data_IF_889485577051
#
_entry.id   IF_889485577051
#
_cell.length_a   1.000
_cell.length_b   1.000
_cell.length_c   1.000
_cell.angle_alpha   90.00
_cell.angle_beta   90.00
_cell.angle_gamma   90.00
#
_symmetry.space_group_name_H-M   'P 1'
#
loop_
_entity.id
_entity.type
_entity.pdbx_description
1 polymer ?
#
# COMPACT_ATOMS: atom_id res chain seq x y z
N UNK A 1 80.84 -10.90 8.13
CA UNK A 1 80.41 -11.31 6.54
C UNK A 1 79.43 -12.18 6.77
N UNK A 2 78.36 -11.86 5.51
CA UNK A 2 77.35 -12.43 5.63
C UNK A 2 76.42 -13.09 6.17
N UNK A 3 74.86 -12.77 6.00
CA UNK A 3 73.95 -12.13 5.40
C UNK A 3 73.03 -12.72 5.92
N UNK A 4 70.96 -11.69 5.32
CA UNK A 4 70.22 -12.55 5.56
C UNK A 4 69.23 -11.51 5.80
N UNK A 5 68.73 -10.93 4.50
CA UNK A 5 67.42 -10.33 4.35
C UNK A 5 66.33 -11.39 4.28
N UNK A 6 65.16 -11.05 5.29
CA UNK A 6 64.63 -12.10 5.13
C UNK A 6 63.10 -11.59 5.26
N UNK A 7 62.61 -10.79 3.98
CA UNK A 7 61.56 -9.98 3.75
C UNK A 7 60.12 -11.17 4.28
N UNK A 8 59.83 -11.16 5.56
CA UNK A 8 58.58 -11.83 6.12
C UNK A 8 57.08 -11.17 5.16
N UNK A 9 56.80 -11.70 4.31
CA UNK A 9 55.16 -11.38 3.64
C UNK A 9 54.09 -11.74 4.71
N UNK A 10 53.85 -10.96 5.18
CA UNK A 10 52.41 -11.10 5.99
C UNK A 10 51.18 -11.37 5.19
N UNK A 11 50.19 -12.37 4.80
CA UNK A 11 49.25 -12.96 4.06
C UNK A 11 48.23 -12.75 5.06
N UNK A 12 47.90 -11.48 5.11
CA UNK A 12 46.60 -11.40 6.15
C UNK A 12 45.06 -11.98 5.17
N UNK A 13 45.01 -13.13 5.88
CA UNK A 13 43.61 -13.40 5.68
C UNK A 13 42.11 -12.90 6.57
N UNK A 14 41.92 -12.22 5.83
CA UNK A 14 40.23 -11.39 6.13
C UNK A 14 39.73 -12.31 5.78
N UNK A 15 39.22 -13.49 6.64
CA UNK A 15 37.66 -13.86 6.77
C UNK A 15 36.75 -12.95 6.91
N UNK A 16 36.13 -12.35 5.96
CA UNK A 16 34.84 -11.64 5.64
C UNK A 16 33.85 -12.63 6.31
N UNK A 17 33.41 -12.58 7.20
CA UNK A 17 32.23 -13.20 8.07
C UNK A 17 31.16 -12.61 7.23
N UNK A 18 30.35 -13.01 6.00
CA UNK A 18 29.30 -12.49 5.75
C UNK A 18 28.23 -13.04 6.53
N UNK A 19 27.72 -12.36 7.59
CA UNK A 19 26.52 -11.88 8.96
C UNK A 19 25.27 -12.50 7.47
N UNK A 20 24.83 -13.74 6.88
CA UNK A 20 23.34 -13.58 6.32
C UNK A 20 22.41 -13.07 7.31
N UNK A 21 21.70 -11.90 7.05
CA UNK A 21 20.40 -12.04 7.91
C UNK A 21 19.74 -12.64 8.30
N UNK A 22 19.80 -12.99 9.14
CA UNK A 22 18.64 -14.19 9.44
C UNK A 22 17.57 -13.39 9.01
N UNK A 23 16.68 -14.29 8.25
CA UNK A 23 15.31 -14.38 8.29
C UNK A 23 14.63 -14.00 9.38
N UNK A 24 13.35 -13.07 9.76
CA UNK A 24 12.75 -12.97 10.32
C UNK A 24 11.82 -14.51 10.33
N UNK A 25 12.16 -15.26 11.42
CA UNK A 25 10.73 -16.03 11.60
C UNK A 25 9.85 -16.02 11.78
N UNK A 26 8.85 -16.24 10.42
CA UNK A 26 7.28 -15.46 10.36
C UNK A 26 6.64 -16.29 11.52
N UNK A 27 6.42 -15.81 13.29
CA UNK A 27 5.13 -16.49 13.83
C UNK A 27 3.97 -16.52 13.05
N UNK A 28 2.97 -17.48 13.25
CA UNK A 28 1.74 -17.70 12.35
C UNK A 28 1.13 -16.43 12.55
N UNK A 29 0.94 -15.61 11.26
CA UNK A 29 0.43 -14.57 11.01
C UNK A 29 -0.82 -13.46 11.73
N UNK A 30 -0.11 -12.94 12.54
CA UNK A 30 -1.80 -12.39 13.69
C UNK A 30 -2.79 -12.04 12.25
N UNK A 31 -3.99 -11.83 12.62
CA UNK A 31 -4.91 -11.59 11.68
C UNK A 31 -5.25 -9.95 12.14
N UNK A 32 -4.32 -9.02 11.25
CA UNK A 32 -4.50 -7.72 11.75
C UNK A 32 -5.62 -6.80 11.67
N UNK A 33 -6.71 -7.74 11.19
CA UNK A 33 -8.31 -7.12 11.36
C UNK A 33 -8.10 -5.79 10.56
N UNK A 34 -7.81 -5.44 9.58
CA UNK A 34 -7.74 -4.56 8.14
C UNK A 34 -8.34 -5.02 7.35
N UNK A 35 -8.08 -6.17 6.97
CA UNK A 35 -9.41 -6.85 5.82
C UNK A 35 -10.20 -8.27 6.00
N UNK A 36 -10.69 -8.01 5.30
CA UNK A 36 -12.13 -9.35 5.59
C UNK A 36 -11.04 -10.72 5.65
N UNK A 37 -11.24 -11.66 5.94
CA UNK A 37 -10.71 -12.81 6.33
C UNK A 37 -11.69 -13.54 5.14
N UNK A 38 -12.08 -13.12 4.41
CA UNK A 38 -13.04 -13.77 3.12
C UNK A 38 -11.85 -13.12 2.13
N UNK A 39 -10.83 -12.76 2.03
CA UNK A 39 -10.35 -12.61 0.71
C UNK A 39 -9.42 -13.18 0.71
N UNK A 40 -9.09 -14.11 1.55
CA UNK A 40 -8.03 -14.94 1.92
C UNK A 40 -8.39 -16.45 1.02
N UNK A 41 -9.97 -16.86 0.92
CA UNK A 41 -10.38 -17.90 0.62
C UNK A 41 -10.16 -17.64 -1.16
N UNK A 42 -9.69 -18.97 -1.89
CA UNK A 42 -9.82 -18.78 -3.23
C UNK A 42 -11.25 -18.94 -3.61
N UNK A 43 -11.54 -17.51 -4.60
CA UNK A 43 -12.82 -16.81 -5.36
C UNK A 43 -12.16 -16.48 -6.56
N UNK A 44 -10.99 -15.96 -6.73
CA UNK A 44 -10.95 -15.31 -8.21
C UNK A 44 -10.20 -16.44 -9.20
N UNK A 45 -11.12 -16.67 -10.03
CA UNK A 45 -10.57 -17.44 -11.33
C UNK A 45 -9.87 -16.64 -12.27
N UNK A 46 -8.44 -17.17 -12.66
CA UNK A 46 -7.78 -16.66 -13.39
C UNK A 46 -7.16 -17.50 -14.29
N UNK A 47 -6.70 -17.27 -15.60
CA UNK A 47 -6.16 -18.38 -16.78
C UNK A 47 -5.46 -19.12 -16.38
N UNK A 48 -6.14 -20.57 -16.99
CA UNK A 48 -5.07 -21.56 -16.47
C UNK A 48 -5.90 -21.96 -15.01
N UNK A 49 -6.97 -22.72 -14.93
CA UNK A 49 -7.99 -22.92 -13.47
C UNK A 49 -7.38 -23.44 -12.38
N UNK A 50 -7.01 -22.13 -11.52
CA UNK A 50 -6.14 -22.05 -10.61
C UNK A 50 -6.80 -21.25 -9.79
N UNK A 51 -8.07 -21.38 -8.75
CA UNK A 51 -9.19 -20.43 -7.87
C UNK A 51 -7.72 -20.10 -7.04
N UNK A 52 -7.29 -18.20 -7.38
CA UNK A 52 -6.57 -18.08 -6.05
C UNK A 52 -7.06 -17.01 -5.01
N UNK A 53 -7.02 -16.71 -3.86
CA UNK A 53 -7.77 -15.55 -2.76
C UNK A 53 -7.43 -14.31 -3.51
N UNK A 54 -8.22 -13.43 -3.36
CA UNK A 54 -8.17 -11.69 -3.19
C UNK A 54 -7.29 -11.16 -2.81
N UNK A 55 -6.51 -11.84 -1.37
CA UNK A 55 -5.66 -11.35 -0.71
C UNK A 55 -4.59 -12.55 -0.31
N UNK A 56 -3.57 -12.95 -0.46
CA UNK A 56 -2.83 -14.21 0.39
C UNK A 56 -2.46 -13.44 1.83
N UNK A 57 -2.32 -14.36 2.50
CA UNK A 57 -1.67 -14.02 3.60
C UNK A 57 -0.22 -13.26 4.22
N UNK A 58 0.61 -13.28 3.22
CA UNK A 58 1.79 -12.26 3.04
C UNK A 58 1.23 -11.03 2.49
N UNK A 59 0.35 -10.98 1.62
CA UNK A 59 -0.23 -9.69 1.19
C UNK A 59 -0.74 -9.00 2.33
N UNK A 60 -1.58 -9.21 3.53
CA UNK A 60 -2.45 -8.94 4.05
C UNK A 60 -1.63 -8.65 5.61
N UNK A 61 -0.79 -9.44 5.90
CA UNK A 61 0.40 -9.13 6.84
C UNK A 61 0.95 -7.92 6.35
N UNK A 62 1.28 -7.86 4.93
CA UNK A 62 2.66 -6.91 4.76
C UNK A 62 1.50 -5.18 4.63
N UNK A 63 0.41 -5.31 3.80
CA UNK A 63 -0.60 -3.99 3.44
C UNK A 63 -1.09 -3.70 4.59
N UNK A 64 -1.14 -4.87 6.12
CA UNK A 64 -1.55 -4.33 7.30
C UNK A 64 -0.30 -3.75 8.22
N UNK A 65 0.51 -4.48 8.11
CA UNK A 65 1.94 -3.67 8.74
C UNK A 65 1.68 -2.11 8.41
N UNK A 66 2.12 -1.76 6.98
CA UNK A 66 2.12 -0.81 6.27
C UNK A 66 0.77 0.29 7.24
N UNK A 67 -0.24 0.07 6.88
CA UNK A 67 -1.19 0.67 7.65
C UNK A 67 -0.83 1.07 9.43
N UNK A 68 -0.22 0.26 9.84
CA UNK A 68 -0.44 0.43 11.44
C UNK A 68 0.77 1.05 11.65
N UNK A 69 1.92 0.83 10.55
CA UNK A 69 3.14 1.64 10.59
C UNK A 69 2.71 3.34 10.07
N UNK A 70 1.73 3.23 9.60
CA UNK A 70 1.16 5.02 9.31
C UNK A 70 -0.05 5.51 10.70
N UNK A 71 0.04 4.92 11.28
CA UNK A 71 -1.26 4.62 11.87
C UNK A 71 -2.73 5.06 11.30
N UNK A 72 -2.87 4.31 10.11
CA UNK A 72 -4.26 4.41 9.88
C UNK A 72 -5.53 3.68 10.15
N UNK A 73 -6.67 3.84 10.41
CA UNK A 73 -7.43 2.75 11.07
C UNK A 73 -7.73 1.46 9.85
N UNK A 74 -8.41 0.39 10.34
CA UNK A 74 -8.90 -0.01 9.07
C UNK A 74 -10.64 0.48 8.71
N UNK A 75 -10.33 0.57 7.87
CA UNK A 75 -11.85 0.70 6.77
C UNK A 75 -12.73 -0.39 6.44
N UNK A 76 -12.26 -1.18 6.83
CA UNK A 76 -13.07 -2.58 6.87
C UNK A 76 -13.46 -2.98 8.30
N UNK A 77 -13.37 -2.50 9.47
CA UNK A 77 -14.09 -2.29 10.66
C UNK A 77 -14.86 -1.14 11.13
N UNK A 78 -14.49 0.34 10.13
CA UNK A 78 -15.17 1.04 10.27
C UNK A 78 -16.49 1.49 8.99
N UNK A 79 -16.55 -0.03 8.23
CA UNK A 79 -17.57 -0.34 7.46
C UNK A 79 -18.58 -1.11 8.21
N UNK A 80 -17.99 -1.73 9.34
CA UNK A 80 -18.91 -2.37 9.70
C UNK A 80 -19.89 -1.56 11.22
N UNK A 81 -19.65 -0.29 11.41
CA UNK A 81 -19.91 0.46 12.39
C UNK A 81 -21.27 1.25 11.60
N UNK A 82 -22.16 1.88 12.36
CA UNK A 82 -23.24 2.51 11.90
C UNK A 82 -22.89 3.94 11.07
N UNK A 83 -23.28 4.60 10.48
CA UNK A 83 -23.12 5.93 9.96
C UNK A 83 -23.55 6.71 9.18
N UNK A 84 -24.07 7.89 9.84
CA UNK A 84 -25.19 8.85 9.06
C UNK A 84 -24.76 8.42 7.70
N UNK A 85 -26.32 8.63 6.27
CA UNK A 85 -26.08 8.77 4.95
C UNK A 85 -25.57 9.90 4.74
N UNK A 86 -24.73 9.43 3.60
CA UNK A 86 -23.74 10.04 3.04
C UNK A 86 -22.20 10.07 3.49
N UNK A 87 -22.11 9.75 4.64
CA UNK A 87 -20.42 9.79 5.40
C UNK A 87 -20.24 8.23 4.59
N UNK A 88 -18.75 8.62 4.20
CA UNK A 88 -17.77 7.34 3.36
C UNK A 88 -16.55 8.12 3.78
N UNK A 89 -15.38 6.92 3.88
CA UNK A 89 -14.19 6.82 3.72
C UNK A 89 -13.68 6.53 2.35
N UNK A 90 -12.62 6.80 1.64
CA UNK A 90 -12.14 6.56 0.59
C UNK A 90 -10.60 6.16 1.04
N UNK A 91 -9.79 5.22 0.31
CA UNK A 91 -8.08 5.49 0.91
C UNK A 91 -7.58 4.64 -0.63
N UNK A 92 -6.03 5.35 -0.28
CA UNK A 92 -5.71 5.01 -1.63
C UNK A 92 -4.15 4.67 -0.77
N UNK A 93 -3.55 3.65 -1.17
CA UNK A 93 -2.31 2.70 -1.19
C UNK A 93 -1.61 2.74 -2.11
N UNK A 94 -0.63 3.59 -2.07
CA UNK A 94 0.80 2.94 -3.08
C UNK A 94 1.56 2.25 -2.45
N UNK A 95 2.15 1.09 -2.70
CA UNK A 95 3.30 0.32 -1.93
C UNK A 95 4.22 0.11 -3.04
N UNK A 96 5.14 0.91 -3.57
CA UNK A 96 6.09 0.79 -4.32
C UNK A 96 7.48 -0.42 -3.49
N UNK A 97 7.82 -1.13 -4.51
CA UNK A 97 9.06 -2.23 -4.17
C UNK A 97 9.98 -1.61 -3.17
N UNK A 98 10.87 -0.69 -4.25
CA UNK A 98 11.95 0.40 -3.67
C UNK A 98 12.00 1.38 -3.47
N UNK A 99 10.82 2.36 -3.59
CA UNK A 99 10.27 3.53 -3.25
C UNK A 99 9.44 3.62 -1.88
N UNK A 100 8.97 4.94 -1.32
CA UNK A 100 8.62 5.36 -0.27
C UNK A 100 6.89 5.05 -0.13
N UNK A 101 6.14 4.01 1.16
CA UNK A 101 5.12 3.47 0.52
C UNK A 101 4.20 5.25 1.04
N UNK A 102 2.92 5.29 0.27
CA UNK A 102 2.01 6.49 0.61
C UNK A 102 0.62 5.96 0.76
N UNK A 103 0.11 6.65 1.50
CA UNK A 103 -1.57 6.36 1.96
C UNK A 103 -2.07 7.93 1.73
N UNK A 104 -2.94 7.31 1.22
CA UNK A 104 -4.12 8.89 0.82
C UNK A 104 -5.59 8.34 1.12
N UNK A 105 -5.80 9.55 2.29
CA UNK A 105 -7.55 8.88 2.64
C UNK A 105 -8.47 10.26 2.71
N UNK A 106 -9.51 10.35 2.04
CA UNK A 106 -10.17 10.66 2.03
C UNK A 106 -11.63 10.77 2.70
N UNK A 107 -11.75 11.49 3.62
CA UNK A 107 -13.07 11.28 4.45
C UNK A 107 -14.50 12.12 3.90
N UNK A 108 -15.17 11.73 3.67
CA UNK A 108 -16.74 12.36 3.40
C UNK A 108 -17.63 12.53 4.40
N UNK A 109 -17.68 13.99 4.93
CA UNK A 109 -18.87 13.87 6.01
C UNK A 109 -20.13 14.02 5.45
N UNK A 110 -21.09 13.94 6.71
CA UNK A 110 -22.67 14.36 6.56
C UNK A 110 -22.47 15.65 5.62
N UNK A 111 -22.10 16.57 6.27
CA UNK A 111 -22.48 17.66 4.88
C UNK A 111 -21.96 17.85 3.93
N UNK A 112 -21.30 16.83 3.12
CA UNK A 112 -20.71 16.44 2.21
C UNK A 112 -19.50 17.04 1.74
N UNK A 113 -18.87 18.05 2.65
CA UNK A 113 -17.48 18.49 2.50
C UNK A 113 -16.76 16.99 2.75
N UNK A 114 -14.83 17.10 2.44
CA UNK A 114 -14.04 16.05 2.05
C UNK A 114 -12.90 16.36 2.37
N UNK A 115 -12.85 15.89 3.68
CA UNK A 115 -11.16 15.77 4.72
C UNK A 115 -10.16 15.03 3.80
N UNK A 116 -9.13 15.25 3.98
CA UNK A 116 -7.68 14.66 2.82
C UNK A 116 -6.98 14.58 4.57
N UNK A 117 -6.34 13.42 4.21
CA UNK A 117 -5.31 12.99 5.02
C UNK A 117 -4.38 11.84 4.50
N UNK A 118 -3.44 12.49 3.86
CA UNK A 118 -2.14 11.91 3.31
C UNK A 118 -0.92 11.67 4.15
N UNK A 119 0.03 10.82 4.19
CA UNK A 119 0.68 10.31 5.01
C UNK A 119 1.64 9.70 3.82
N UNK A 120 3.05 9.72 4.44
CA UNK A 120 4.24 9.04 3.41
C UNK A 120 5.00 8.73 4.81
N UNK A 121 5.54 7.26 4.49
CA UNK A 121 6.74 6.37 5.54
C UNK A 121 8.44 6.82 4.68
N UNK A 122 9.02 6.10 5.42
CA UNK A 122 10.53 6.66 4.92
C UNK A 122 11.42 5.11 4.83
N UNK A 123 10.63 4.23 4.76
CA UNK A 123 10.51 2.96 4.41
C UNK A 123 10.73 2.70 2.67
N UNK A 124 10.56 1.00 2.17
CA UNK A 124 10.04 0.84 1.06
C UNK A 124 9.23 -0.05 1.06
N UNK A 125 7.97 0.74 0.28
CA UNK A 125 6.54 -0.27 0.17
C UNK A 125 7.23 -2.12 -0.16
N UNK A 126 7.81 -2.34 -0.93
CA UNK A 126 7.85 -3.64 -0.81
C UNK A 126 8.68 -4.42 0.48
N UNK A 127 8.90 -3.90 1.24
CA UNK A 127 9.90 -4.08 2.46
C UNK A 127 9.29 -3.51 3.67
N UNK A 128 10.29 -3.08 4.57
CA UNK A 128 9.86 -2.77 5.71
C UNK A 128 9.36 -1.20 5.76
N UNK A 129 8.32 -1.10 5.94
CA UNK A 129 7.40 -0.06 5.75
C UNK A 129 8.58 1.74 6.29
N UNK A 130 8.88 1.35 7.18
CA UNK A 130 9.94 2.45 8.24
C UNK A 130 8.86 2.74 9.18
N UNK A 131 9.08 4.01 9.34
CA UNK A 131 8.52 5.35 10.37
C UNK A 131 7.56 6.16 9.28
N UNK A 132 6.59 7.01 10.08
CA UNK A 132 6.08 7.97 9.47
C UNK A 132 7.01 9.06 9.53
N UNK A 133 6.96 9.46 8.55
CA UNK A 133 7.69 11.06 8.16
C UNK A 133 7.57 12.69 8.69
N UNK A 134 8.18 13.04 9.63
CA UNK A 134 7.76 14.34 9.90
C UNK A 134 6.99 15.28 9.36
N UNK A 135 7.79 15.46 8.02
CA UNK A 135 7.33 16.36 6.66
C UNK A 135 5.98 15.57 6.01
N UNK A 136 5.91 14.29 6.27
CA UNK A 136 5.06 13.30 5.37
C UNK A 136 3.35 13.25 5.33
N UNK A 137 3.19 14.46 6.72
CA UNK A 137 1.94 14.25 6.37
C UNK A 137 1.10 15.53 6.09
N UNK A 138 -0.23 15.50 4.84
CA UNK A 138 -0.91 16.34 4.96
C UNK A 138 -2.27 16.68 4.89
N UNK A 139 -2.86 17.21 5.63
CA UNK A 139 -4.06 17.29 6.17
C UNK A 139 -4.74 18.83 5.65
N UNK A 140 -6.05 18.47 4.82
CA UNK A 140 -6.87 20.15 4.47
C UNK A 140 -8.02 19.24 4.20
N UNK A 141 -9.08 20.08 4.15
CA UNK A 141 -10.75 20.10 3.32
C UNK A 141 -10.33 20.32 1.91
N UNK A 142 -10.82 19.48 1.11
CA UNK A 142 -11.03 19.78 -0.11
C UNK A 142 -11.83 20.82 -0.23
N UNK A 143 -10.94 21.67 -2.11
CA UNK A 143 -11.99 22.75 -2.04
C UNK A 143 -13.63 21.78 -2.95
N UNK A 144 -14.41 23.24 -3.44
CA UNK A 144 -15.23 22.34 -4.19
C UNK A 144 -15.13 21.59 -5.42
N UNK A 145 -13.86 22.32 -6.09
CA UNK A 145 -13.78 22.05 -7.27
C UNK A 145 -12.84 20.81 -7.39
N UNK A 146 -11.87 20.22 -6.45
CA UNK A 146 -11.24 19.05 -6.26
C UNK A 146 -12.18 18.09 -5.42
N UNK A 147 -13.47 18.36 -4.91
CA UNK A 147 -14.67 17.48 -4.48
C UNK A 147 -15.13 17.15 -5.91
N UNK A 148 -15.61 17.94 -6.54
CA UNK A 148 -16.29 17.69 -7.78
C UNK A 148 -15.54 16.32 -9.00
N UNK A 149 -14.31 17.23 -9.05
CA UNK A 149 -13.34 16.09 -9.75
C UNK A 149 -13.28 14.87 -9.23
N UNK A 150 -12.74 14.91 -7.85
CA UNK A 150 -12.72 13.18 -7.33
C UNK A 150 -14.00 12.42 -7.50
N UNK A 151 -15.27 13.25 -7.45
CA UNK A 151 -16.41 12.54 -7.39
C UNK A 151 -16.52 12.20 -9.16
N UNK A 152 -16.47 12.75 -9.70
CA UNK A 152 -16.60 12.24 -11.57
C UNK A 152 -15.62 11.31 -11.59
N UNK A 153 -14.01 11.28 -11.29
CA UNK A 153 -13.34 10.27 -11.51
C UNK A 153 -13.60 9.26 -10.68
N UNK A 154 -13.72 8.99 -9.45
CA UNK A 154 -14.65 7.68 -9.02
C UNK A 154 -15.80 7.14 -9.52
N UNK A 155 -17.09 8.23 -10.02
CA UNK A 155 -17.52 7.07 -10.49
C UNK A 155 -17.63 6.53 -12.36
N UNK A 156 -15.96 7.20 -13.17
CA UNK A 156 -15.54 6.13 -13.79
C UNK A 156 -15.06 5.40 -14.15
N UNK A 157 -14.22 5.24 -12.33
CA UNK A 157 -13.63 4.08 -11.64
C UNK A 157 -14.71 2.69 -10.81
N UNK A 158 -15.87 3.32 -11.45
CA UNK A 158 -17.51 2.19 -11.08
C UNK A 158 -17.59 2.35 -9.78
N UNK A 159 -16.89 3.51 -9.16
CA UNK A 159 -17.47 3.81 -7.46
C UNK A 159 -16.65 2.55 -6.90
N UNK A 160 -15.31 2.06 -7.34
CA UNK A 160 -14.57 0.77 -6.66
C UNK A 160 -15.69 -0.53 -7.10
N UNK A 161 -16.76 -0.59 -7.85
CA UNK A 161 -17.28 -1.64 -7.85
C UNK A 161 -16.73 -2.86 -9.34
N UNK A 162 -15.63 -3.35 -9.14
CA UNK A 162 -14.64 -3.95 -10.12
C UNK A 162 -14.49 -5.40 -9.05
N UNK A 163 -13.87 -5.95 -10.23
CA UNK A 163 -13.26 -7.08 -10.01
C UNK A 163 -11.91 -6.71 -8.36
N UNK A 164 -11.77 -7.50 -7.29
CA UNK A 164 -11.18 -6.92 -7.01
C UNK A 164 -9.62 -6.71 -6.67
N UNK A 165 -9.05 -8.27 -7.77
CA UNK A 165 -8.00 -7.82 -8.40
C UNK A 165 -7.64 -8.44 -9.23
N UNK A 166 -6.65 -7.97 -10.01
CA UNK A 166 -6.10 -8.62 -11.55
C UNK A 166 -5.47 -9.72 -11.31
N UNK A 167 -5.69 -10.92 -12.70
CA UNK A 167 -4.54 -11.81 -12.15
C UNK A 167 -3.20 -11.41 -13.14
N UNK A 168 -2.82 -10.56 -13.21
CA UNK A 168 -1.74 -9.83 -13.35
C UNK A 168 -0.87 -9.77 -12.30
N UNK A 169 0.88 -10.56 -12.20
CA UNK A 169 1.55 -10.50 -11.15
C UNK A 169 3.08 -10.07 -11.82
N UNK A 170 4.09 -9.76 -11.46
CA UNK A 170 5.15 -9.14 -11.21
C UNK A 170 6.53 -9.94 -10.14
N UNK A 171 7.19 -9.61 -10.11
CA UNK A 171 8.63 -9.46 -9.39
C UNK A 171 8.52 -7.93 -8.36
N UNK A 172 8.79 -7.53 -9.15
CA UNK A 172 8.36 -6.04 -8.52
C UNK A 172 7.82 -5.00 -9.40
N UNK A 173 7.40 -3.95 -8.89
CA UNK A 173 6.78 -2.98 -9.06
C UNK A 173 6.04 -1.69 -8.16
N UNK A 174 4.59 -1.68 -8.08
CA UNK A 174 3.87 -1.55 -6.79
C UNK A 174 2.46 -1.61 -6.96
N UNK A 175 2.23 -2.16 -5.97
CA UNK A 175 0.72 -2.32 -5.49
C UNK A 175 -0.41 -0.91 -5.01
N UNK A 176 -1.15 -0.69 -6.06
CA UNK A 176 -2.35 0.25 -6.09
C UNK A 176 -3.58 -0.21 -5.40
N UNK A 177 -3.65 0.08 -3.66
CA UNK A 177 -5.00 -0.10 -3.21
C UNK A 177 -5.36 0.79 -3.08
N UNK A 178 -7.36 0.64 -3.84
CA UNK A 178 -7.94 1.66 -3.61
C UNK A 178 -9.21 0.80 -2.67
N UNK A 179 -9.92 1.76 -1.93
CA UNK A 179 -10.60 1.17 -0.93
C UNK A 179 -11.67 2.16 -0.33
N UNK A 180 -12.94 1.78 -0.55
CA UNK A 180 -14.36 2.84 0.04
C UNK A 180 -14.79 1.69 1.20
N UNK A 181 -15.43 2.69 2.32
CA UNK A 181 -16.08 1.92 3.24
C UNK A 181 -17.27 3.17 3.67
N UNK A 182 -18.33 2.17 3.96
CA UNK A 182 -19.31 3.52 4.48
C UNK A 182 -20.45 2.46 5.51
N UNK A 183 -21.40 3.26 5.75
CA UNK A 183 -21.97 1.94 7.13
C UNK A 183 -22.55 0.68 6.52
N UNK A 184 -22.37 -0.42 6.45
CA UNK A 184 -22.12 -1.56 5.70
C UNK A 184 -21.59 -2.21 4.24
N UNK A 185 -20.54 -0.95 3.87
CA UNK A 185 -20.61 -1.01 2.31
C UNK A 185 -18.61 -1.47 2.72
N UNK A 186 -18.03 -2.57 2.36
CA UNK A 186 -16.54 -2.44 2.04
C UNK A 186 -16.00 -2.57 0.73
N UNK A 187 -15.44 -2.05 0.01
CA UNK A 187 -15.11 -1.93 -1.74
C UNK A 187 -13.53 -2.00 -1.31
N UNK A 188 -12.73 -2.89 -2.31
CA UNK A 188 -10.92 -3.16 -2.38
C UNK A 188 -11.07 -3.56 -3.59
N UNK A 189 -10.21 -2.60 -4.34
CA UNK A 189 -9.61 -2.72 -5.65
C UNK A 189 -7.90 -2.72 -5.77
N UNK A 190 -7.36 -3.98 -6.01
CA UNK A 190 -5.65 -3.62 -5.97
C UNK A 190 -5.41 -3.97 -7.44
N UNK A 191 -4.41 -3.26 -8.03
CA UNK A 191 -3.45 -3.27 -9.20
C UNK A 191 -2.46 -3.10 -9.08
N UNK A 192 -1.46 -3.96 -9.22
CA UNK A 192 -0.30 -4.29 -9.17
C UNK A 192 0.44 -3.48 -10.74
N UNK A 193 1.07 -2.38 -10.65
CA UNK A 193 1.84 -1.77 -11.86
C UNK A 193 0.55 -1.18 -12.52
N UNK A 194 -0.62 -0.45 -12.12
CA UNK A 194 -1.38 0.29 -13.66
C UNK A 194 -0.49 1.10 -13.98
N UNK A 195 -0.41 1.30 -15.31
CA UNK A 195 0.34 1.76 -16.86
C UNK A 195 -0.93 3.21 -16.81
N UNK A 196 -2.05 2.49 -17.06
CA UNK A 196 -3.25 3.06 -17.51
C UNK A 196 -5.00 2.88 -17.09
N UNK A 197 -5.72 3.93 -17.27
CA UNK A 197 -7.15 3.39 -16.76
C UNK A 197 -7.53 3.94 -15.52
N UNK A 198 -9.00 3.99 -15.34
CA UNK A 198 -9.76 4.97 -14.32
C UNK A 198 -9.14 5.00 -13.02
N UNK A 199 -8.80 3.54 -12.90
CA UNK A 199 -8.14 3.12 -11.30
C UNK A 199 -6.70 3.76 -10.90
N UNK A 200 -6.23 3.70 -12.27
CA UNK A 200 -4.93 4.84 -12.27
C UNK A 200 -4.95 6.15 -12.12
N UNK A 201 -6.01 7.19 -13.22
CA UNK A 201 -6.23 8.01 -13.34
C UNK A 201 -6.77 8.47 -11.51
N UNK A 202 -7.36 7.95 -10.98
CA UNK A 202 -8.51 7.86 -9.39
C UNK A 202 -6.49 8.17 -8.88
N UNK A 203 -6.06 6.99 -8.64
CA UNK A 203 -5.25 7.44 -7.76
C UNK A 203 -4.16 7.99 -7.94
N UNK A 204 -4.05 8.98 -9.11
CA UNK A 204 -2.76 9.64 -9.38
C UNK A 204 -3.34 11.16 -9.03
N UNK A 205 -4.76 10.93 -9.10
CA UNK A 205 -5.58 12.10 -8.28
C UNK A 205 -5.26 12.39 -7.53
N UNK A 206 -5.71 11.02 -6.55
CA UNK A 206 -5.44 11.29 -5.47
C UNK A 206 -4.16 11.71 -4.83
N UNK A 207 -2.99 11.48 -4.97
CA UNK A 207 -2.01 11.62 -4.64
C UNK A 207 -1.54 12.95 -4.79
N UNK A 208 -1.73 13.52 -6.66
CA UNK A 208 -1.90 14.86 -6.49
C UNK A 208 -2.32 15.80 -5.62
N UNK A 209 -3.86 15.57 -4.82
CA UNK A 209 -4.53 16.15 -3.96
C UNK A 209 -3.41 16.43 -2.75
N UNK A 210 -2.52 15.59 -2.57
CA UNK A 210 -1.49 16.03 -1.62
C UNK A 210 -0.22 16.43 -2.09
N UNK A 211 -0.15 16.89 -2.91
CA UNK A 211 1.06 17.76 -3.96
C UNK A 211 2.48 16.87 -4.50
N UNK A 212 1.78 15.23 -3.82
CA UNK A 212 2.39 14.30 -4.45
C UNK A 212 2.81 12.89 -5.99
N UNK A 213 3.67 12.96 -6.51
CA UNK A 213 3.60 12.27 -7.91
C UNK A 213 3.51 10.93 -7.45
N UNK A 214 3.50 9.89 -8.87
CA UNK A 214 3.33 8.69 -8.82
C UNK A 214 4.71 8.09 -8.87
N UNK A 215 5.68 7.75 -7.82
CA UNK A 215 6.80 6.54 -8.14
C UNK A 215 6.91 6.90 -9.55
N UNK A 216 8.51 7.04 -10.19
CA UNK A 216 8.60 6.98 -11.69
C UNK A 216 9.59 5.73 -11.77
N UNK A 217 8.70 5.14 -12.75
CA UNK A 217 9.31 3.79 -13.53
C UNK A 217 9.14 2.58 -12.73
N UNK A 218 7.98 1.78 -13.18
CA UNK A 218 8.47 -0.33 -13.02
C UNK A 218 6.94 -0.42 -14.21
#
# INVERSE_FOLDING_TARGET
MINGRDLAIAISTGVLAFALPMGAASGPARTSGYFPLEFRKPSILCPIFTRRPIMTSHEDEWYSGTLSAAAEPSLYAYSRQRHPSGVRAYRLIILPSFDKPVIVRLNRRASGEIDLIAKRLSGAGGYDPGQLEKAGVVRRTLTPNEARQFQAMLARAGKLNRRPVTCTMGLDGSEWILESADGGTYRYVNRWSPERGDERALGEFMLGLAGWRPPRGY
#
